data_IF_010388886678
#
_entry.id   IF_010388886678
#
_cell.length_a   1.000
_cell.length_b   1.000
_cell.length_c   1.000
_cell.angle_alpha   90.00
_cell.angle_beta   90.00
_cell.angle_gamma   90.00
#
_symmetry.space_group_name_H-M   'P 1'
#
loop_
_entity.id
_entity.type
_entity.pdbx_description
1 polymer ?
#
# COMPACT_ATOMS: atom_id res chain seq x y z
N UNK A 1 -15.42 -1.38 0.47
CA UNK A 1 -14.42 -2.70 0.05
C UNK A 1 -15.36 -3.61 0.56
N UNK A 2 -16.37 -4.56 0.47
CA UNK A 2 -16.89 -6.56 0.95
C UNK A 2 -15.81 -7.46 0.33
N UNK A 3 -14.26 -6.70 0.75
CA UNK A 3 -13.57 -7.51 0.46
C UNK A 3 -13.51 -9.00 1.63
N UNK A 4 -13.39 -10.08 1.19
CA UNK A 4 -12.67 -10.62 2.86
C UNK A 4 -11.38 -10.58 3.14
N UNK A 5 -11.14 -9.53 4.59
CA UNK A 5 -9.83 -9.30 4.93
C UNK A 5 -10.10 -9.72 6.55
N UNK A 6 -9.00 -10.14 6.89
CA UNK A 6 -8.26 -9.71 8.30
C UNK A 6 -8.90 -8.88 9.04
N UNK A 7 -9.57 -9.02 10.50
CA UNK A 7 -9.63 -7.85 11.50
C UNK A 7 -8.51 -7.52 11.29
N UNK A 8 -8.62 -5.81 11.72
CA UNK A 8 -6.74 -5.55 11.88
C UNK A 8 -7.11 -3.99 13.30
N UNK A 9 -5.99 -4.25 13.93
CA UNK A 9 -5.99 -2.98 15.00
C UNK A 9 -5.14 -1.96 14.47
N UNK A 10 -5.70 -0.39 14.82
CA UNK A 10 -4.90 0.47 14.29
C UNK A 10 -3.88 1.44 15.57
N UNK A 11 -3.31 2.05 15.65
CA UNK A 11 -2.55 2.63 16.63
C UNK A 11 -3.27 4.00 16.73
N UNK A 12 -3.69 4.88 17.91
CA UNK A 12 -4.19 5.80 18.15
C UNK A 12 -4.09 6.82 16.78
N UNK A 13 -2.95 7.03 16.07
CA UNK A 13 -2.47 7.73 15.38
C UNK A 13 -2.78 7.30 13.83
N UNK A 14 -3.37 6.21 13.60
CA UNK A 14 -4.37 5.39 12.75
C UNK A 14 -2.67 5.43 11.72
N UNK A 15 -1.78 5.36 12.11
CA UNK A 15 -0.47 5.17 10.98
C UNK A 15 0.49 3.92 10.88
N UNK A 16 0.13 2.91 12.16
CA UNK A 16 0.41 1.53 12.03
C UNK A 16 -0.94 0.68 12.71
N UNK A 17 -1.07 0.05 11.80
CA UNK A 17 -2.03 -1.38 11.71
C UNK A 17 -1.30 -2.54 12.17
N UNK A 18 -2.47 -3.83 12.56
CA UNK A 18 -1.78 -4.60 13.16
C UNK A 18 -2.86 -6.02 12.85
N UNK A 19 -2.54 -7.35 11.88
CA UNK A 19 -3.12 -8.04 11.71
C UNK A 19 -2.38 -9.51 12.30
N UNK A 20 -3.49 -10.34 12.44
CA UNK A 20 -3.39 -11.70 12.15
C UNK A 20 -3.91 -12.72 11.10
N UNK A 21 -2.46 -12.78 9.80
CA UNK A 21 -2.96 -14.34 8.86
C UNK A 21 -2.92 -15.10 9.41
N UNK A 22 -4.11 -16.05 8.79
CA UNK A 22 -4.09 -17.60 9.40
C UNK A 22 -4.48 -18.27 7.67
N UNK A 23 -3.16 -19.03 7.91
CA UNK A 23 -3.39 -19.95 6.43
C UNK A 23 -2.29 -21.16 7.05
N UNK A 24 -1.78 -21.72 5.96
CA UNK A 24 -0.85 -23.19 6.07
C UNK A 24 -0.34 -22.99 6.61
N UNK A 25 0.96 -22.13 6.92
CA UNK A 25 1.56 -21.96 8.45
C UNK A 25 1.55 -21.76 9.01
N UNK A 26 0.52 -21.62 9.87
CA UNK A 26 -0.44 -21.24 10.96
C UNK A 26 -0.41 -19.84 10.80
N UNK A 27 -0.47 -19.10 12.31
CA UNK A 27 -0.85 -17.83 12.52
C UNK A 27 0.30 -16.94 12.47
N UNK A 28 0.38 -15.91 11.65
CA UNK A 28 1.35 -14.76 11.29
C UNK A 28 1.00 -13.40 11.32
N UNK A 29 1.96 -12.39 12.61
CA UNK A 29 1.35 -11.44 12.74
C UNK A 29 2.11 -10.91 11.43
N UNK A 30 1.61 -9.51 11.24
CA UNK A 30 1.36 -8.71 10.07
C UNK A 30 1.60 -7.10 10.31
N UNK A 31 2.15 -6.02 10.25
CA UNK A 31 2.02 -5.11 10.25
C UNK A 31 2.02 -4.12 8.65
N UNK A 32 1.02 -3.35 9.14
CA UNK A 32 1.34 -2.05 8.00
C UNK A 32 1.68 -1.15 8.46
N UNK A 33 2.29 -0.21 7.72
CA UNK A 33 3.15 1.07 8.85
C UNK A 33 2.94 2.42 7.60
N UNK A 34 2.60 3.63 7.75
CA UNK A 34 2.58 4.51 7.70
C UNK A 34 3.54 5.63 7.82
N UNK A 35 4.77 5.14 7.26
CA UNK A 35 6.17 6.40 7.49
C UNK A 35 6.40 7.44 6.57
N UNK A 36 6.10 8.61 7.01
CA UNK A 36 6.61 9.75 6.37
C UNK A 36 8.01 9.63 5.50
N UNK A 37 8.24 10.10 4.43
CA UNK A 37 8.82 9.99 3.58
C UNK A 37 10.28 11.24 3.64
N UNK A 38 9.51 11.70 4.45
CA UNK A 38 10.09 13.71 4.64
C UNK A 38 9.86 14.75 3.39
N UNK A 39 8.82 13.99 2.46
CA UNK A 39 8.46 14.96 1.59
C UNK A 39 6.96 15.33 2.15
N UNK A 40 6.94 16.67 1.47
CA UNK A 40 5.17 17.04 2.23
C UNK A 40 4.01 16.09 1.36
N UNK A 41 3.40 15.77 2.83
CA UNK A 41 2.44 14.82 2.45
C UNK A 41 2.74 13.55 1.87
N UNK A 42 3.76 12.92 1.94
CA UNK A 42 3.84 12.11 1.36
C UNK A 42 4.21 10.89 2.32
N UNK A 43 3.40 9.58 2.35
CA UNK A 43 3.81 8.57 3.53
C UNK A 43 4.33 7.43 2.50
N UNK A 44 5.41 6.21 3.05
CA UNK A 44 5.50 5.16 2.70
C UNK A 44 4.99 4.11 3.25
N UNK A 45 4.26 3.11 2.57
CA UNK A 45 3.20 1.75 2.84
C UNK A 45 4.30 0.98 2.91
N UNK A 46 5.17 0.57 4.25
CA UNK A 46 5.68 -0.70 4.49
C UNK A 46 4.44 -1.74 4.73
N UNK A 47 4.69 -2.98 4.55
CA UNK A 47 4.08 -3.61 5.18
C UNK A 47 4.81 -5.55 4.90
N UNK A 48 4.67 -5.95 6.20
CA UNK A 48 5.34 -7.08 6.20
C UNK A 48 5.21 -7.72 7.53
N UNK A 49 5.79 -9.23 7.76
CA UNK A 49 5.81 -10.29 8.86
C UNK A 49 6.61 -9.18 10.23
N UNK A 50 5.61 -9.67 11.40
CA UNK A 50 6.18 -9.15 12.18
C UNK A 50 7.23 -9.88 13.20
N UNK A 51 8.45 -9.32 13.39
CA UNK A 51 9.69 -10.04 14.37
C UNK A 51 9.71 -9.69 15.68
N UNK A 52 8.72 -10.78 16.34
CA UNK A 52 8.84 -10.22 17.92
C UNK A 52 10.07 -10.36 18.37
N UNK A 53 11.40 -10.75 18.02
CA UNK A 53 12.72 -10.63 18.59
C UNK A 53 13.67 -9.48 18.48
N UNK A 54 13.39 -8.85 17.04
CA UNK A 54 13.69 -7.71 16.74
C UNK A 54 12.91 -6.61 16.97
N UNK A 55 11.39 -7.06 17.30
CA UNK A 55 10.26 -5.79 17.17
C UNK A 55 10.02 -4.77 15.98
N UNK A 56 10.90 -5.38 15.01
CA UNK A 56 10.67 -4.63 13.48
C UNK A 56 9.54 -5.87 12.76
N UNK A 57 9.39 -4.85 11.22
CA UNK A 57 8.57 -5.14 10.25
C UNK A 57 9.82 -6.35 9.23
N UNK A 58 9.78 -7.28 9.30
CA UNK A 58 10.34 -7.94 8.04
C UNK A 58 9.41 -7.70 6.95
N UNK A 59 10.03 -7.17 5.93
CA UNK A 59 9.46 -7.09 4.77
C UNK A 59 10.10 -8.20 3.07
N UNK A 60 11.21 -8.54 3.94
CA UNK A 60 11.67 -9.25 2.72
C UNK A 60 11.57 -11.23 3.32
N UNK A 61 10.76 -11.37 4.14
CA UNK A 61 10.24 -12.66 4.46
C UNK A 61 9.06 -12.95 3.59
N UNK A 62 9.19 -13.80 2.90
CA UNK A 62 8.10 -14.69 1.98
C UNK A 62 7.33 -15.77 3.18
N UNK A 63 6.52 -15.54 3.99
CA UNK A 63 5.41 -16.42 4.19
C UNK A 63 5.55 -17.39 3.90
N UNK A 64 4.61 -17.11 2.51
CA UNK A 64 3.85 -18.31 1.60
C UNK A 64 2.52 -18.73 2.38
N UNK A 65 1.54 -18.16 3.26
CA UNK A 65 0.64 -19.07 4.00
C UNK A 65 -0.74 -19.03 3.23
N UNK A 66 -0.59 -18.90 2.00
CA UNK A 66 -1.41 -19.38 1.15
C UNK A 66 -2.71 -18.34 0.93
N UNK A 67 -2.66 -17.61 1.83
CA UNK A 67 -3.47 -16.10 1.71
C UNK A 67 -3.72 -14.91 1.29
N UNK A 68 -2.79 -14.95 0.39
CA UNK A 68 -2.18 -13.91 -0.38
C UNK A 68 -3.56 -12.98 -0.73
N UNK A 69 -4.36 -12.96 -1.05
CA UNK A 69 -5.44 -11.92 -1.69
C UNK A 69 -6.45 -11.47 -0.39
N UNK A 70 -5.93 -12.47 0.49
CA UNK A 70 -6.72 -11.45 1.84
C UNK A 70 -6.17 -10.90 2.49
N UNK A 71 -4.48 -11.09 2.39
CA UNK A 71 -3.56 -10.56 2.79
C UNK A 71 -3.68 -8.48 1.97
N UNK A 72 -3.26 -8.90 0.67
CA UNK A 72 -3.91 -7.72 -0.22
C UNK A 72 -5.17 -6.93 0.25
N UNK A 73 -5.97 -7.64 0.21
CA UNK A 73 -7.48 -7.07 0.87
C UNK A 73 -7.62 -6.59 2.03
N UNK A 74 -6.42 -6.89 2.90
CA UNK A 74 -6.19 -6.15 4.39
C UNK A 74 -5.32 -5.01 4.06
N UNK A 75 -4.53 -5.45 3.65
CA UNK A 75 -3.90 -4.36 3.14
C UNK A 75 -4.64 -2.99 2.41
N UNK A 76 -5.55 -3.40 1.62
CA UNK A 76 -5.87 -2.16 0.70
C UNK A 76 -6.91 -1.68 1.92
N UNK A 77 -7.36 -2.10 2.81
CA UNK A 77 -8.38 -1.85 4.14
C UNK A 77 -7.97 -0.77 4.40
N UNK A 78 -6.70 -1.03 5.11
CA UNK A 78 -6.03 -0.08 5.70
C UNK A 78 -5.66 1.17 4.73
N UNK A 79 -5.47 1.35 3.89
CA UNK A 79 -5.00 2.57 2.81
C UNK A 79 -6.24 3.13 3.06
N UNK A 80 -7.50 2.62 2.72
CA UNK A 80 -8.57 3.22 2.81
C UNK A 80 -8.59 4.11 4.45
N UNK A 81 -8.38 3.60 4.94
CA UNK A 81 -8.74 3.65 6.62
C UNK A 81 -7.69 4.97 6.99
N UNK A 82 -6.36 4.58 6.63
CA UNK A 82 -5.35 6.04 6.33
C UNK A 82 -6.17 6.90 6.05
N UNK A 83 -6.51 6.57 4.86
CA UNK A 83 -6.43 8.08 3.84
C UNK A 83 -8.32 8.61 4.19
N UNK A 84 -9.07 7.86 5.19
CA UNK A 84 -10.14 8.89 5.67
C UNK A 84 -9.79 9.52 6.59
N UNK A 85 -8.67 9.42 7.87
CA UNK A 85 -8.23 9.86 8.95
C UNK A 85 -7.28 11.14 8.06
N UNK A 86 -6.66 10.93 7.35
CA UNK A 86 -5.54 11.58 6.09
C UNK A 86 -6.10 11.98 5.23
N UNK A 87 -7.47 12.65 4.41
CA UNK A 87 -7.72 12.73 3.14
C UNK A 87 -6.69 13.67 2.33
N UNK A 88 -5.99 14.77 2.62
CA UNK A 88 -4.69 15.22 1.60
C UNK A 88 -3.53 14.60 1.61
N UNK A 89 -3.43 13.57 2.24
CA UNK A 89 -2.05 12.92 2.25
C UNK A 89 -1.91 11.56 1.24
N UNK A 90 -0.71 11.84 0.54
CA UNK A 90 -0.07 10.80 -0.45
C UNK A 90 0.21 9.84 -0.14
N UNK A 91 0.06 8.17 -0.58
CA UNK A 91 0.48 7.27 -0.27
C UNK A 91 1.47 6.50 -0.92
N UNK A 92 2.67 6.76 -0.89
CA UNK A 92 3.73 5.60 -1.76
C UNK A 92 3.74 4.59 -1.46
N UNK A 93 4.12 3.74 -2.17
CA UNK A 93 4.10 2.25 -2.60
C UNK A 93 5.31 1.50 -3.59
N UNK A 94 6.33 1.28 -3.25
CA UNK A 94 7.05 0.23 -3.80
C UNK A 94 7.46 -1.15 -2.70
N UNK A 95 8.14 -2.61 -4.11
CA UNK A 95 8.32 -3.41 -3.21
C UNK A 95 9.47 -3.72 -3.15
N UNK A 96 10.20 -3.76 -1.73
CA UNK A 96 11.54 -4.30 -1.43
C UNK A 96 12.05 -5.22 -3.24
N UNK A 97 11.50 -5.98 -3.32
CA UNK A 97 11.93 -6.17 -4.22
C UNK A 97 11.21 -6.58 -5.80
N UNK A 98 11.94 -6.90 -6.99
CA UNK A 98 10.45 -6.68 -8.14
C UNK A 98 9.28 -7.83 -7.75
N UNK A 99 9.43 -8.91 -7.47
CA UNK A 99 8.39 -9.90 -6.80
C UNK A 99 6.83 -9.03 -6.28
N UNK A 100 7.49 -8.34 -4.89
CA UNK A 100 6.34 -7.46 -4.23
C UNK A 100 6.18 -6.53 -4.93
N UNK A 101 6.95 -5.56 -5.96
CA UNK A 101 6.25 -4.76 -6.84
C UNK A 101 5.27 -5.38 -7.51
N UNK A 102 5.34 -6.73 -7.81
CA UNK A 102 4.70 -7.15 -8.96
C UNK A 102 3.03 -7.54 -7.94
N UNK A 103 3.51 -7.93 -6.77
CA UNK A 103 2.49 -8.25 -6.25
C UNK A 103 1.28 -6.78 -5.73
N UNK A 104 2.11 -5.99 -5.53
CA UNK A 104 1.14 -4.58 -5.17
C UNK A 104 0.39 -4.43 -6.45
N UNK A 105 0.99 -4.46 -7.90
CA UNK A 105 0.20 -4.68 -9.09
C UNK A 105 -1.06 -5.12 -9.12
N UNK A 106 -1.37 -6.47 -8.55
CA UNK A 106 -1.92 -7.44 -8.94
C UNK A 106 -2.55 -6.97 -7.80
N UNK A 107 -2.54 -6.40 -6.80
CA UNK A 107 -3.63 -6.24 -5.81
C UNK A 107 -4.28 -4.64 -6.21
N UNK A 108 -4.01 -3.97 -6.71
CA UNK A 108 -4.43 -2.37 -7.33
C UNK A 108 -5.16 -3.19 -8.46
N UNK A 109 -4.68 -3.87 -9.11
CA UNK A 109 -5.53 -4.63 -10.55
C UNK A 109 -6.61 -5.62 -10.41
N UNK A 110 -6.88 -6.31 -9.48
CA UNK A 110 -7.95 -6.52 -8.50
C UNK A 110 -9.03 -6.06 -8.19
N UNK A 111 -8.45 -5.08 -7.62
CA UNK A 111 -9.64 -3.73 -7.00
C UNK A 111 -9.43 -2.62 -7.59
N UNK A 112 -9.25 -2.31 -9.04
CA UNK A 112 -8.97 -1.30 -9.86
C UNK A 112 -10.06 -0.43 -10.02
N UNK A 113 -11.22 -0.94 -10.13
CA UNK A 113 -12.50 -0.46 -10.06
C UNK A 113 -12.83 0.57 -8.74
N UNK A 114 -12.66 -0.09 -7.58
CA UNK A 114 -13.52 0.00 -6.73
C UNK A 114 -12.42 1.77 -6.01
N UNK A 115 -11.37 1.19 -5.92
CA UNK A 115 -10.12 2.19 -6.12
C UNK A 115 -9.98 3.69 -6.77
N UNK A 116 -10.56 3.23 -7.66
CA UNK A 116 -11.13 4.25 -8.87
C UNK A 116 -11.95 5.12 -8.58
N UNK A 117 -13.13 4.72 -7.99
CA UNK A 117 -14.41 5.20 -6.98
C UNK A 117 -13.82 6.38 -6.27
N UNK A 118 -12.94 6.22 -5.39
CA UNK A 118 -12.44 7.01 -4.60
C UNK A 118 -11.10 7.82 -4.37
N UNK A 119 -10.39 6.94 -4.97
CA UNK A 119 -8.62 7.37 -5.63
C UNK A 119 -8.32 7.71 -7.01
N UNK A 120 -7.22 8.33 -6.64
CA UNK A 120 -6.20 8.41 -7.95
C UNK A 120 -5.32 7.30 -7.62
N UNK A 121 -4.81 6.58 -8.81
CA UNK A 121 -3.30 5.90 -8.78
C UNK A 121 -2.34 6.65 -9.46
N UNK A 122 -0.70 7.08 -9.23
CA UNK A 122 0.00 7.05 -10.44
C UNK A 122 1.22 6.07 -10.41
N UNK A 123 1.59 6.38 -11.25
CA UNK A 123 2.93 4.55 -11.27
C UNK A 123 4.58 5.63 -12.00
N UNK A 124 5.43 4.85 -11.24
CA UNK A 124 6.39 4.95 -12.16
C UNK A 124 7.10 4.27 -12.70
N UNK A 125 7.30 4.26 -13.99
CA UNK A 125 7.78 3.48 -14.67
C UNK A 125 9.34 3.68 -15.23
N UNK A 126 10.01 2.93 -16.12
CA UNK A 126 11.48 2.91 -16.64
C UNK A 126 11.74 4.63 -17.05
N UNK A 127 10.63 5.57 -17.72
CA UNK A 127 10.45 6.55 -17.81
C UNK A 127 10.75 7.56 -16.67
N UNK A 128 11.15 7.21 -15.36
CA UNK A 128 10.93 8.06 -13.87
C UNK A 128 10.13 9.39 -14.04
N UNK A 129 9.19 9.14 -14.90
CA UNK A 129 8.10 9.94 -14.74
C UNK A 129 6.93 9.42 -13.88
N UNK A 130 6.58 10.11 -13.33
CA UNK A 130 5.00 9.50 -12.78
C UNK A 130 3.38 10.06 -13.89
N UNK A 131 3.24 9.04 -14.54
CA UNK A 131 1.66 8.63 -14.85
C UNK A 131 0.71 8.02 -14.27
N UNK A 132 -1.00 8.75 -14.78
CA UNK A 132 -1.61 7.75 -14.53
C UNK A 132 -1.62 6.23 -14.23
N UNK A 133 -2.04 5.29 -13.44
CA UNK A 133 -1.76 3.94 -13.68
C UNK A 133 -2.86 3.61 -14.78
N UNK A 134 -2.04 2.85 -15.71
CA UNK A 134 -2.72 1.68 -16.76
C UNK A 134 -2.70 0.21 -16.20
N UNK A 135 -3.42 -0.63 -16.61
CA UNK A 135 -3.46 -1.91 -16.63
C UNK A 135 -2.82 -2.39 -18.21
N UNK A 136 -2.01 -3.49 -17.15
CA UNK A 136 -0.97 -4.26 -18.73
C UNK A 136 0.21 -3.34 -18.73
N UNK A 137 1.02 -1.87 -18.15
CA UNK A 137 1.80 -1.29 -18.35
C UNK A 137 2.65 -1.85 -16.85
N UNK A 138 4.04 -1.71 -17.02
CA UNK A 138 5.22 -1.83 -16.20
C UNK A 138 5.66 -0.75 -15.37
N UNK A 139 5.17 -0.85 -13.95
CA UNK A 139 5.48 0.29 -12.74
C UNK A 139 6.62 -0.36 -11.76
N UNK A 140 7.72 0.23 -11.57
CA UNK A 140 8.31 0.26 -10.04
C UNK A 140 8.10 0.50 -9.14
N UNK A 141 7.81 1.67 -8.83
CA UNK A 141 6.29 2.67 -7.88
C UNK A 141 5.13 2.75 -8.20
N UNK A 142 4.37 3.12 -6.70
CA UNK A 142 2.76 3.94 -7.14
C UNK A 142 2.92 4.92 -6.05
N UNK A 143 2.48 5.86 -6.48
CA UNK A 143 2.20 6.66 -5.99
C UNK A 143 -0.07 7.02 -5.62
N UNK A 144 -0.92 6.79 -4.47
CA UNK A 144 -2.04 6.92 -4.33
C UNK A 144 -2.58 8.31 -3.69
N UNK A 145 -3.83 9.20 -4.10
CA UNK A 145 -4.02 10.07 -3.55
C UNK A 145 -5.55 9.89 -3.64
N UNK A 146 -6.12 10.87 -3.03
CA UNK A 146 -7.66 11.20 -3.10
C UNK A 146 -8.37 11.30 -4.33
N UNK A 147 -9.15 10.99 -5.23
CA UNK A 147 -9.40 11.38 -6.55
C UNK A 147 -9.68 12.63 -6.89
N UNK A 148 -10.77 13.31 -5.85
CA UNK A 148 -11.19 14.77 -5.39
C UNK A 148 -9.99 15.68 -5.55
N UNK A 149 -8.84 15.28 -5.19
CA UNK A 149 -7.47 16.25 -5.17
C UNK A 149 -6.29 15.94 -6.39
N UNK A 150 -7.27 14.97 -7.49
CA UNK A 150 -6.33 14.49 -8.61
C UNK A 150 -5.27 16.15 -8.82
N UNK A 151 -5.82 17.07 -9.28
CA UNK A 151 -5.42 18.22 -9.93
C UNK A 151 -4.09 18.47 -9.31
N UNK A 152 -4.34 18.64 -7.91
CA UNK A 152 -3.40 19.72 -6.85
C UNK A 152 -2.33 18.47 -6.95
N UNK A 153 -2.56 17.43 -6.79
CA UNK A 153 -1.56 15.81 -6.83
C UNK A 153 -0.45 15.59 -8.02
N UNK A 154 -1.40 16.19 -9.09
CA UNK A 154 -0.20 16.35 -10.26
C UNK A 154 0.49 17.40 -10.43
N UNK A 155 0.47 18.44 -9.70
CA UNK A 155 1.03 20.16 -9.59
C UNK A 155 2.42 19.44 -9.05
N UNK A 156 2.28 18.63 -8.10
CA UNK A 156 3.01 18.03 -6.48
C UNK A 156 3.62 17.11 -7.01
N UNK A 157 3.42 16.47 -8.20
CA UNK A 157 4.20 14.89 -8.35
C UNK A 157 4.87 15.25 -9.82
N UNK A 158 4.81 16.13 -10.80
CA UNK A 158 5.51 16.86 -11.97
C UNK A 158 7.18 16.88 -11.42
N UNK A 159 7.47 17.44 -10.32
CA UNK A 159 8.58 17.65 -9.71
C UNK A 159 9.22 16.65 -8.57
N UNK A 160 8.66 15.50 -7.96
CA UNK A 160 8.89 14.80 -6.76
C UNK A 160 9.76 13.40 -7.25
N UNK A 161 10.60 14.03 -6.62
CA UNK A 161 11.87 12.70 -6.49
C UNK A 161 11.69 11.93 -5.43
N UNK A 162 11.41 10.82 -5.52
CA UNK A 162 10.89 9.46 -4.83
C UNK A 162 11.74 8.46 -5.44
#
# INVERSE_FOLDING_TARGET
MNLDSYPCFANETHSVYEFVSQGQRGAVKKIVEYAWTGLENVYNLGFGDYDEVSNEINDLVVTNNGDCLKVLATVAWTVREFMFWYPDKLIFATGSTGARTRLYRIGIVSNLNEIKEYFVIFGKGESDFWEEFETGKYYSSFLLGRKENKDEIWKQIENLDL
#
